data_IF_364176628084
#
_entry.id   IF_364176628084
#
_cell.length_a   1.000
_cell.length_b   1.000
_cell.length_c   1.000
_cell.angle_alpha   90.00
_cell.angle_beta   90.00
_cell.angle_gamma   90.00
#
_symmetry.space_group_name_H-M   'P 1'
#
loop_
_entity.id
_entity.type
_entity.pdbx_description
1 polymer ?
#
# COMPACT_ATOMS: atom_id res chain seq x y z
N UNK A 1 -29.17 28.49 39.99
CA UNK A 1 -29.27 26.89 39.68
C UNK A 1 -29.05 27.19 37.93
N UNK A 2 -29.37 27.85 37.62
CA UNK A 2 -29.48 27.37 35.84
C UNK A 2 -28.40 28.10 35.44
N UNK A 3 -27.41 28.95 35.78
CA UNK A 3 -26.26 29.60 35.51
C UNK A 3 -24.98 28.30 35.08
N UNK A 4 -25.33 27.50 36.31
CA UNK A 4 -24.04 26.35 36.23
C UNK A 4 -24.74 25.64 35.40
N UNK A 5 -25.51 25.21 34.63
CA UNK A 5 -26.45 23.85 33.91
C UNK A 5 -25.60 24.52 32.76
N UNK A 6 -25.91 25.55 32.01
CA UNK A 6 -25.36 25.88 31.19
C UNK A 6 -24.11 26.41 30.69
N UNK A 7 -23.48 26.70 31.66
CA UNK A 7 -21.81 26.72 31.81
C UNK A 7 -21.31 25.09 31.43
N UNK A 8 -21.65 24.00 32.08
CA UNK A 8 -21.67 22.87 32.00
C UNK A 8 -21.43 22.63 30.37
N UNK A 9 -22.75 22.68 29.98
CA UNK A 9 -23.16 22.50 28.56
C UNK A 9 -22.29 23.30 27.38
N UNK A 10 -22.16 24.29 28.13
CA UNK A 10 -20.92 24.88 27.32
C UNK A 10 -19.49 24.47 26.80
N UNK A 11 -19.27 24.29 28.28
CA UNK A 11 -17.99 23.47 28.30
C UNK A 11 -17.63 22.21 27.27
N UNK A 12 -18.82 21.36 27.54
CA UNK A 12 -19.08 19.79 26.88
C UNK A 12 -18.99 20.59 25.43
N UNK A 13 -19.64 21.62 25.01
CA UNK A 13 -19.68 21.46 23.37
C UNK A 13 -18.25 22.12 22.33
N UNK A 14 -17.56 23.11 23.62
CA UNK A 14 -16.20 23.38 23.77
C UNK A 14 -14.87 22.01 23.65
N UNK A 15 -15.46 21.52 24.45
CA UNK A 15 -14.72 19.76 24.44
C UNK A 15 -14.55 19.66 23.18
N UNK A 16 -15.91 19.07 22.52
CA UNK A 16 -16.50 18.52 21.58
C UNK A 16 -15.97 19.12 20.32
N UNK A 17 -15.79 20.40 20.40
CA UNK A 17 -15.15 21.41 18.81
C UNK A 17 -13.50 20.94 18.80
N UNK A 18 -13.39 21.08 20.17
CA UNK A 18 -11.94 20.93 20.39
C UNK A 18 -11.37 19.54 19.69
N UNK A 19 -11.91 18.54 20.30
CA UNK A 19 -11.90 16.71 19.86
C UNK A 19 -12.08 16.73 18.44
N UNK A 20 -13.19 17.24 17.60
CA UNK A 20 -13.49 17.12 16.25
C UNK A 20 -12.24 18.09 15.33
N UNK A 21 -11.98 19.31 15.99
CA UNK A 21 -10.97 19.67 15.01
C UNK A 21 -9.50 19.44 15.62
N UNK A 22 -9.06 18.17 16.57
CA UNK A 22 -8.07 17.69 16.50
C UNK A 22 -7.82 15.96 15.95
N UNK A 23 -9.08 15.83 15.97
CA UNK A 23 -9.23 14.88 14.86
C UNK A 23 -9.14 15.64 13.53
N UNK A 24 -9.75 16.36 12.78
CA UNK A 24 -10.01 16.84 11.37
C UNK A 24 -8.62 17.28 11.20
N UNK A 25 -7.68 18.03 11.88
CA UNK A 25 -6.25 17.97 11.47
C UNK A 25 -4.66 16.70 11.42
N UNK A 26 -5.52 16.08 12.36
CA UNK A 26 -4.58 14.63 12.27
C UNK A 26 -4.79 14.13 10.95
N UNK A 27 -6.44 14.29 10.49
CA UNK A 27 -6.47 13.64 9.06
C UNK A 27 -5.86 14.00 8.02
N UNK A 28 -5.54 15.28 8.73
CA UNK A 28 -4.97 16.53 7.19
C UNK A 28 -3.91 16.78 7.51
N UNK A 29 -3.05 16.84 8.43
CA UNK A 29 -1.86 16.40 8.20
C UNK A 29 -1.14 15.43 8.47
N UNK A 30 -1.82 14.12 8.62
CA UNK A 30 -1.23 12.53 8.63
C UNK A 30 -0.18 13.04 7.14
N UNK A 31 1.41 12.41 7.09
CA UNK A 31 2.17 12.25 6.09
C UNK A 31 1.46 11.51 4.90
N UNK A 32 1.41 12.37 3.97
CA UNK A 32 1.21 11.52 2.64
C UNK A 32 2.44 10.62 2.07
N UNK A 33 2.76 9.34 2.77
CA UNK A 33 3.82 8.52 2.20
C UNK A 33 4.08 7.35 1.33
N UNK A 34 4.91 7.13 0.90
CA UNK A 34 4.66 6.38 -0.02
C UNK A 34 4.60 4.70 0.73
N UNK A 35 4.26 3.66 0.86
CA UNK A 35 4.57 2.94 1.77
C UNK A 35 4.57 1.49 0.79
N UNK A 36 5.51 0.87 1.31
CA UNK A 36 6.01 -0.38 0.41
C UNK A 36 6.36 -1.43 1.13
N UNK A 37 5.34 -2.62 0.87
CA UNK A 37 5.58 -3.40 1.93
C UNK A 37 5.81 -4.82 1.18
N UNK A 38 6.82 -5.51 1.50
CA UNK A 38 7.55 -6.66 0.99
C UNK A 38 6.73 -7.73 1.36
N UNK A 39 5.59 -8.52 1.05
CA UNK A 39 5.20 -9.87 1.51
C UNK A 39 6.00 -11.02 1.82
N UNK A 40 5.71 -11.47 3.22
CA UNK A 40 6.03 -13.12 2.97
C UNK A 40 5.46 -13.98 2.44
N UNK A 41 5.66 -14.35 1.19
CA UNK A 41 4.64 -15.65 0.85
C UNK A 41 5.03 -16.66 0.39
N UNK A 42 6.05 -16.91 1.09
CA UNK A 42 6.88 -18.55 0.61
C UNK A 42 7.85 -18.22 -0.34
N UNK A 43 7.69 -19.04 -1.10
CA UNK A 43 8.87 -19.35 -2.40
C UNK A 43 8.19 -18.63 -3.61
N UNK A 44 7.63 -17.35 -3.56
CA UNK A 44 7.14 -16.32 -4.26
C UNK A 44 7.81 -14.59 -4.05
N UNK A 45 6.86 -13.76 -4.90
CA UNK A 45 7.29 -12.39 -4.70
C UNK A 45 5.53 -11.69 -4.50
N UNK A 46 5.44 -11.09 -3.36
CA UNK A 46 4.35 -10.11 -3.42
C UNK A 46 4.80 -9.13 -3.06
N UNK A 47 4.49 -7.64 -3.52
CA UNK A 47 4.03 -6.34 -3.13
C UNK A 47 3.16 -5.27 -2.86
N UNK A 48 3.01 -5.01 -1.89
CA UNK A 48 2.14 -4.22 -1.25
C UNK A 48 2.57 -2.94 -1.67
N UNK A 49 1.81 -2.05 -2.58
CA UNK A 49 2.45 -0.59 -2.07
C UNK A 49 0.82 0.31 -2.06
N UNK A 50 1.12 1.26 -0.92
CA UNK A 50 0.13 1.97 -0.56
C UNK A 50 0.84 3.51 -1.01
N UNK A 51 -0.12 4.23 -2.06
CA UNK A 51 0.36 5.55 -2.02
C UNK A 51 -0.33 6.72 -1.37
N UNK A 52 0.45 8.12 -1.49
CA UNK A 52 0.14 9.24 -0.39
C UNK A 52 -1.74 9.32 -0.61
N UNK A 53 -2.27 9.29 -1.43
CA UNK A 53 -3.54 9.40 -1.84
C UNK A 53 -4.15 7.83 -1.35
N UNK A 54 -3.79 7.08 -0.69
CA UNK A 54 -4.60 5.98 -0.34
C UNK A 54 -5.01 4.68 -1.22
N UNK A 55 -4.48 5.10 -2.61
CA UNK A 55 -4.74 3.82 -3.24
C UNK A 55 -3.53 2.63 -3.30
N UNK A 56 -4.05 1.38 -3.28
CA UNK A 56 -3.30 0.42 -3.19
C UNK A 56 -2.99 -0.43 -4.22
N UNK A 57 -1.92 -0.85 -4.60
CA UNK A 57 -1.64 -1.41 -5.79
C UNK A 57 -0.61 -2.91 -5.09
N UNK A 58 -1.15 -3.75 -6.02
CA UNK A 58 -0.26 -5.08 -5.56
C UNK A 58 0.58 -5.90 -6.48
N UNK A 59 1.70 -6.11 -6.50
CA UNK A 59 2.88 -6.52 -7.42
C UNK A 59 2.75 -7.94 -6.88
N UNK A 60 2.67 -8.92 -8.25
CA UNK A 60 2.48 -10.16 -7.96
C UNK A 60 1.97 -10.42 -6.59
N UNK A 61 1.16 -11.91 -6.16
CA UNK A 61 0.42 -12.26 -5.44
C UNK A 61 1.22 -14.04 -4.92
N UNK A 62 2.34 -14.04 -5.33
CA UNK A 62 2.73 -15.45 -4.76
C UNK A 62 2.38 -16.37 -5.08
N UNK A 63 2.32 -17.42 -4.70
CA UNK A 63 1.95 -19.33 -5.02
C UNK A 63 1.08 -19.66 -4.76
N UNK A 64 0.06 -19.26 -3.76
CA UNK A 64 -1.23 -19.51 -2.99
C UNK A 64 -1.21 -18.66 -1.99
N UNK A 65 -2.18 -19.18 -1.33
CA UNK A 65 -3.47 -18.69 -0.41
C UNK A 65 -2.39 -17.89 1.21
N UNK A 66 -0.88 -17.79 0.65
CA UNK A 66 -0.62 -17.15 2.38
C UNK A 66 -0.34 -15.91 2.09
N UNK A 67 -0.97 -15.53 0.84
CA UNK A 67 -0.86 -14.28 -0.21
C UNK A 67 -2.17 -13.18 1.16
N UNK A 68 -2.94 -13.83 1.39
CA UNK A 68 -4.54 -13.66 2.06
C UNK A 68 -4.28 -13.18 3.73
N UNK A 69 -3.23 -14.21 4.34
CA UNK A 69 -2.52 -13.66 5.45
C UNK A 69 -1.40 -12.39 5.69
N UNK A 70 -0.39 -12.49 4.77
CA UNK A 70 0.20 -11.58 4.57
C UNK A 70 -0.50 -9.97 4.06
N UNK A 71 -1.37 -9.71 3.56
CA UNK A 71 -2.18 -8.74 3.34
C UNK A 71 -3.29 -8.34 4.16
N UNK A 72 -3.44 -9.67 5.29
CA UNK A 72 -3.94 -9.11 6.62
C UNK A 72 -3.58 -8.88 7.35
N UNK A 73 -2.28 -8.69 7.61
CA UNK A 73 -1.05 -8.23 8.49
C UNK A 73 -0.39 -6.68 7.77
N UNK A 74 -0.46 -6.97 6.71
CA UNK A 74 -0.24 -5.44 5.69
C UNK A 74 -1.10 -4.24 5.75
N UNK A 75 -3.17 -4.60 5.74
CA UNK A 75 -3.62 -4.22 5.50
C UNK A 75 -4.39 -3.72 6.96
N UNK A 76 -5.48 -2.65 6.80
CA UNK A 76 -6.25 -2.27 8.08
C UNK A 76 -7.45 -3.41 7.49
N UNK A 77 -8.53 -3.84 8.74
CA UNK A 77 -9.41 -4.66 8.60
C UNK A 77 -10.20 -4.40 7.53
N UNK A 78 -10.64 -3.50 7.98
CA UNK A 78 -12.06 -2.92 6.97
C UNK A 78 -11.54 -2.91 5.31
N UNK A 79 -10.35 -2.64 4.83
CA UNK A 79 -9.79 -2.19 3.73
C UNK A 79 -9.90 -3.52 2.97
N UNK A 80 -11.04 -4.07 1.70
CA UNK A 80 -11.15 -4.75 1.22
C UNK A 80 -11.32 -4.37 -0.63
N UNK A 81 -10.33 -3.62 -0.90
CA UNK A 81 -10.32 -2.99 -2.05
C UNK A 81 -8.41 -2.94 -2.44
N UNK A 82 -8.65 -3.30 -3.55
CA UNK A 82 -7.32 -3.21 -4.52
C UNK A 82 -7.47 -2.69 -5.32
N UNK A 83 -6.63 -1.52 -5.56
CA UNK A 83 -6.98 -0.63 -6.66
C UNK A 83 -6.37 -0.88 -8.24
N UNK A 84 -5.66 -2.28 -8.02
CA UNK A 84 -4.72 -2.43 -9.42
C UNK A 84 -4.09 -3.81 -8.69
N UNK A 85 -4.04 -5.01 -9.79
CA UNK A 85 -2.79 -5.64 -9.39
C UNK A 85 -2.09 -5.67 -11.05
N UNK A 86 -0.88 -6.12 -10.90
CA UNK A 86 0.41 -5.74 -11.63
C UNK A 86 0.93 -6.80 -11.63
N UNK A 87 1.08 -7.96 -12.69
CA UNK A 87 1.21 -9.12 -12.67
C UNK A 87 3.13 -9.00 -13.24
N UNK A 88 3.56 -9.42 -12.89
CA UNK A 88 5.24 -9.61 -13.90
C UNK A 88 6.16 -10.95 -14.23
N UNK A 89 5.09 -11.60 -14.18
CA UNK A 89 5.32 -13.15 -14.33
C UNK A 89 3.89 -14.16 -14.56
N UNK A 90 3.57 -15.03 -15.35
CA UNK A 90 2.80 -15.89 -15.90
C UNK A 90 2.88 -16.88 -14.89
N UNK A 91 4.41 -16.63 -14.07
CA UNK A 91 4.57 -18.20 -13.17
C UNK A 91 4.01 -18.22 -12.28
N UNK A 92 3.73 -19.56 -11.39
CA UNK A 92 2.78 -19.86 -10.15
C UNK A 92 2.99 -19.36 -9.20
N UNK A 93 4.58 -19.61 -8.96
CA UNK A 93 5.11 -18.38 -7.67
C UNK A 93 4.83 -16.71 -7.82
N UNK A 94 4.54 -16.21 -8.83
CA UNK A 94 4.01 -14.70 -8.79
C UNK A 94 2.18 -14.79 -9.28
N UNK A 95 1.77 -15.88 -9.66
CA UNK A 95 0.26 -15.65 -9.81
C UNK A 95 -0.52 -16.55 -9.01
N UNK A 96 -0.40 -17.57 -7.92
CA UNK A 96 -0.72 -19.01 -8.14
C UNK A 96 -1.88 -17.98 -7.07
N UNK A 97 -1.53 -16.95 -6.25
CA UNK A 97 -2.13 -17.03 -4.98
C UNK A 97 -3.35 -15.97 -5.49
N UNK A 98 -4.24 -15.03 -6.70
CA UNK A 98 -4.63 -14.84 -7.64
C UNK A 98 -6.30 -14.91 -7.44
N UNK A 99 -6.50 -15.84 -7.50
CA UNK A 99 -7.88 -16.85 -7.52
C UNK A 99 -8.42 -15.96 -5.74
N UNK A 100 -7.27 -16.46 -4.77
CA UNK A 100 -7.85 -16.16 -3.30
C UNK A 100 -7.64 -14.72 -3.14
N UNK A 101 -7.12 -13.69 -3.83
CA UNK A 101 -6.72 -12.49 -3.47
C UNK A 101 -8.25 -11.67 -4.18
N UNK A 102 -8.47 -12.67 -5.51
CA UNK A 102 -9.73 -11.86 -5.86
C UNK A 102 -11.24 -12.59 -4.98
N UNK A 103 -11.11 -13.62 -4.52
CA UNK A 103 -12.43 -13.59 -3.39
C UNK A 103 -12.85 -12.90 -2.40
N UNK A 104 -11.28 -12.45 -1.92
CA UNK A 104 -11.70 -12.01 -0.53
C UNK A 104 -11.70 -10.58 -0.57
N UNK A 105 -11.10 -9.57 -1.93
CA UNK A 105 -10.88 -8.14 -2.34
C UNK A 105 -11.65 -7.42 -3.44
N UNK A 106 -11.95 -6.41 -3.55
CA UNK A 106 -12.22 -6.21 -4.78
C UNK A 106 -10.70 -5.62 -5.47
N UNK A 107 -11.00 -5.98 -7.25
CA UNK A 107 -10.11 -5.71 -7.47
C UNK A 107 -10.90 -4.81 -8.77
N UNK A 108 -10.07 -3.02 -8.58
CA UNK A 108 -10.30 -2.67 -9.99
C UNK A 108 -9.97 -2.77 -11.10
N UNK A 109 -8.37 -2.75 -11.28
CA UNK A 109 -7.93 -3.64 -12.66
C UNK A 109 -6.96 -4.32 -12.16
N UNK A 110 -6.47 -5.18 -13.68
CA UNK A 110 -5.33 -6.07 -13.61
C UNK A 110 -4.41 -5.96 -15.18
N UNK A 111 -3.68 -5.90 -14.18
CA UNK A 111 -2.17 -5.66 -15.69
C UNK A 111 -1.01 -6.56 -15.63
N UNK A 112 -0.77 -7.43 -16.69
CA UNK A 112 0.29 -7.43 -17.02
C UNK A 112 1.34 -7.39 -17.94
N UNK A 113 2.75 -7.64 -17.27
CA UNK A 113 3.86 -7.40 -17.98
C UNK A 113 4.60 -8.38 -18.79
N UNK A 114 5.47 -8.43 -19.50
CA UNK A 114 6.19 -9.31 -20.60
C UNK A 114 5.43 -9.44 -21.63
N UNK A 115 4.53 -8.79 -21.86
CA UNK A 115 3.75 -9.35 -23.48
C UNK A 115 4.07 -8.19 -24.43
N UNK A 116 3.37 -8.09 -25.24
CA UNK A 116 2.97 -7.02 -26.55
C UNK A 116 2.81 -5.58 -26.37
N UNK A 117 2.12 -5.94 -25.00
CA UNK A 117 0.81 -4.38 -24.83
C UNK A 117 1.93 -3.99 -23.53
N UNK A 118 2.56 -4.63 -22.57
CA UNK A 118 3.15 -4.08 -21.29
C UNK A 118 4.77 -4.78 -21.37
N UNK A 119 5.71 -4.36 -22.54
CA UNK A 119 6.70 -5.09 -22.12
C UNK A 119 7.46 -4.70 -21.10
N UNK A 120 8.46 -5.21 -20.90
CA UNK A 120 9.24 -5.15 -19.39
C UNK A 120 10.25 -3.80 -20.26
N UNK A 121 10.12 -2.82 -19.00
CA UNK A 121 10.66 -1.42 -19.17
C UNK A 121 9.79 -0.41 -19.01
N UNK A 122 8.59 -0.68 -19.29
CA UNK A 122 7.62 0.38 -19.34
C UNK A 122 6.95 0.50 -17.78
N UNK A 123 6.78 1.75 -17.72
CA UNK A 123 6.47 2.45 -16.39
C UNK A 123 4.89 2.79 -16.37
N UNK A 124 4.00 2.75 -14.56
CA UNK A 124 3.05 3.07 -14.72
C UNK A 124 3.58 4.48 -13.99
N UNK A 125 2.62 4.87 -13.96
CA UNK A 125 2.84 6.20 -12.90
C UNK A 125 1.28 6.32 -12.33
N UNK A 126 1.57 7.23 -11.40
CA UNK A 126 0.40 7.39 -9.95
C UNK A 126 0.76 8.34 -9.19
N UNK A 127 -0.01 9.21 -8.50
CA UNK A 127 0.29 10.26 -7.55
C UNK A 127 2.14 10.34 -7.64
N UNK A 128 2.42 11.19 -8.65
CA UNK A 128 3.92 11.24 -8.35
C UNK A 128 4.60 10.26 -8.26
N UNK A 129 4.39 8.99 -8.09
CA UNK A 129 5.25 8.07 -8.11
C UNK A 129 5.24 6.96 -9.28
N UNK A 130 6.42 6.84 -9.93
CA UNK A 130 6.37 5.64 -10.90
C UNK A 130 7.14 4.06 -10.28
N UNK A 131 6.15 3.35 -11.19
CA UNK A 131 6.62 1.91 -10.97
C UNK A 131 7.01 1.51 -12.53
N UNK A 132 8.26 0.79 -12.70
CA UNK A 132 8.81 0.82 -13.58
C UNK A 132 9.17 -1.10 -13.73
N UNK A 133 8.33 -1.65 -14.21
CA UNK A 133 8.77 -3.12 -13.91
C UNK A 133 10.14 -3.46 -15.48
N UNK A 134 10.90 -4.08 -14.58
CA UNK A 134 12.76 -4.36 -15.52
C UNK A 134 12.09 -5.43 -15.74
N UNK A 135 12.08 -6.37 -14.83
CA UNK A 135 11.79 -8.03 -15.20
C UNK A 135 10.61 -8.75 -14.47
N UNK A 136 10.61 -9.84 -14.53
CA UNK A 136 9.83 -10.78 -13.39
C UNK A 136 10.17 -10.64 -11.97
N UNK A 137 9.73 -10.35 -11.23
CA UNK A 137 9.64 -9.85 -10.05
C UNK A 137 10.81 -8.84 -9.89
N UNK A 138 11.08 -8.35 -10.60
CA UNK A 138 12.25 -7.58 -10.30
C UNK A 138 11.32 -5.81 -10.57
N UNK A 139 11.10 -4.66 -9.82
CA UNK A 139 10.95 -3.80 -10.10
C UNK A 139 11.73 -2.74 -9.74
N UNK A 140 11.21 -1.23 -9.93
CA UNK A 140 12.24 -0.05 -9.47
C UNK A 140 10.94 1.09 -9.27
N UNK A 141 10.75 1.25 -8.10
CA UNK A 141 9.67 2.35 -7.86
C UNK A 141 10.44 3.66 -7.82
N UNK A 142 9.79 4.83 -8.17
CA UNK A 142 10.88 6.35 -7.84
C UNK A 142 9.84 7.14 -7.12
N UNK A 143 9.55 7.45 -6.59
CA UNK A 143 8.74 8.71 -5.99
C UNK A 143 9.33 9.94 -4.89
N UNK A 144 9.45 11.06 -5.61
CA UNK A 144 9.85 12.62 -5.03
C UNK A 144 11.67 12.14 -6.13
N UNK A 145 12.41 12.56 -5.44
CA UNK A 145 13.70 12.05 -5.07
C UNK A 145 14.04 11.02 -5.45
N UNK A 146 13.65 9.69 -4.77
CA UNK A 146 13.56 8.60 -3.72
C UNK A 146 13.75 7.71 -5.49
N UNK A 147 14.47 6.37 -5.37
CA UNK A 147 14.36 5.76 -6.12
C UNK A 147 14.68 4.19 -5.44
N UNK A 148 13.67 3.29 -5.59
CA UNK A 148 13.53 1.97 -4.65
C UNK A 148 13.52 1.10 -5.83
N UNK A 149 14.57 0.12 -5.70
CA UNK A 149 15.05 -1.23 -6.33
C UNK A 149 14.18 -2.45 -5.55
N UNK A 150 13.08 -3.30 -5.85
CA UNK A 150 13.31 -4.31 -5.16
C UNK A 150 13.52 -5.71 -6.45
N UNK A 151 13.68 -6.36 -5.71
CA UNK A 151 14.05 -7.87 -6.06
C UNK A 151 13.46 -8.76 -5.19
N UNK A 152 13.58 -10.55 -5.64
CA UNK A 152 13.22 -11.45 -4.88
C UNK A 152 14.63 -12.12 -3.40
N UNK A 153 15.76 -10.72 -3.60
CA UNK A 153 16.49 -10.78 -2.77
C UNK A 153 16.02 -10.01 -1.34
N UNK A 154 14.90 -9.20 -1.97
CA UNK A 154 14.69 -7.96 -0.78
C UNK A 154 14.07 -8.12 0.20
N UNK A 155 14.76 -8.02 1.77
CA UNK A 155 14.39 -8.34 2.46
C UNK A 155 12.58 -8.07 3.05
N UNK A 156 12.01 -9.02 3.38
CA UNK A 156 10.42 -8.89 3.98
C UNK A 156 10.36 -7.59 4.95
N UNK A 157 9.38 -6.74 4.57
CA UNK A 157 9.33 -5.54 5.71
C UNK A 157 8.54 -4.71 5.24
N UNK A 158 7.95 -3.70 5.65
CA UNK A 158 7.79 -2.33 4.99
C UNK A 158 8.27 -0.89 5.20
N UNK A 159 8.81 -0.77 4.09
CA UNK A 159 9.80 0.47 3.67
C UNK A 159 8.62 1.80 3.57
N UNK A 160 9.14 3.10 4.12
CA UNK A 160 8.63 4.17 4.42
C UNK A 160 9.34 5.18 3.32
N UNK A 161 8.50 5.95 2.46
CA UNK A 161 9.29 6.72 1.78
C UNK A 161 8.15 8.47 1.33
N UNK A 162 8.89 9.95 2.30
CA UNK A 162 8.52 10.60 1.93
C UNK A 162 8.70 11.69 0.87
N UNK A 163 9.57 10.98 0.07
CA UNK A 163 9.87 11.22 -1.61
C UNK A 163 11.54 12.44 -1.41
N UNK A 164 11.95 12.28 -0.13
CA UNK A 164 13.67 12.85 -0.10
C UNK A 164 14.28 11.37 0.74
N UNK A 165 13.44 10.76 1.69
CA UNK A 165 14.23 9.53 2.13
C UNK A 165 13.28 8.29 2.01
N UNK A 166 13.90 7.09 2.19
CA UNK A 166 14.01 5.88 2.49
C UNK A 166 13.83 5.54 3.57
N UNK A 167 13.04 5.19 4.58
CA UNK A 167 13.22 4.65 6.15
C UNK A 167 12.96 2.59 6.00
N UNK A 168 13.82 2.50 6.23
CA UNK A 168 13.97 0.47 6.09
C UNK A 168 13.07 0.09 7.32
N UNK A 169 12.57 -0.53 7.20
CA UNK A 169 11.87 -1.74 8.07
C UNK A 169 12.79 -1.46 9.53
N UNK A 170 12.66 -0.82 10.80
CA UNK A 170 13.17 -1.25 11.93
C UNK A 170 13.44 -2.57 12.29
N UNK A 171 14.72 -3.33 11.91
CA UNK A 171 15.18 -4.57 12.81
C UNK A 171 14.76 -4.29 14.77
N UNK A 172 13.76 -5.34 14.92
CA UNK A 172 13.33 -5.55 16.56
C UNK A 172 14.16 -6.35 17.03
#
# INVERSE_FOLDING_TARGET
>A
MQVFQNSRFLFLCIAILMAVNVFMYRAIVAPHVLKISVLEVGKGNAILIQSPSEKTFLIDVGPDASILRALGEALPMWQRRIDAIILTSTKNSFVGGLPEVESRYRVGARMHFGNAAAPYGTSIMFDGSRITVVSPGVLTISYGSTTFSISSSTPTGTYISDGELIQKPGTK
#
